data_IF_084413456934
#
_entry.id   IF_084413456934
#
_cell.length_a   1.000
_cell.length_b   1.000
_cell.length_c   1.000
_cell.angle_alpha   90.00
_cell.angle_beta   90.00
_cell.angle_gamma   90.00
#
_symmetry.space_group_name_H-M   'P 1'
#
loop_
_entity.id
_entity.type
_entity.pdbx_description
1 polymer ?
#
# COMPACT_ATOMS: atom_id res chain seq x y z
N UNK A 1 -30.82 -28.69 18.09
CA UNK A 1 -29.48 -28.71 17.33
C UNK A 1 -29.01 -27.40 17.92
N UNK A 2 -27.25 -27.33 18.12
CA UNK A 2 -26.91 -26.35 18.72
C UNK A 2 -26.83 -25.48 17.46
N UNK A 3 -26.20 -24.06 17.68
CA UNK A 3 -25.99 -23.59 16.69
C UNK A 3 -24.22 -23.10 16.84
N UNK A 4 -23.80 -23.93 16.09
CA UNK A 4 -22.50 -23.12 16.01
C UNK A 4 -22.27 -21.67 16.38
N UNK A 5 -21.02 -21.29 17.25
CA UNK A 5 -20.81 -20.18 17.20
C UNK A 5 -19.72 -19.31 15.80
N UNK A 6 -20.03 -18.20 15.38
CA UNK A 6 -18.94 -18.01 14.54
C UNK A 6 -17.31 -17.90 15.10
N UNK A 7 -17.08 -18.57 13.40
CA UNK A 7 -15.84 -18.53 14.22
C UNK A 7 -14.90 -17.17 14.38
N UNK A 8 -14.28 -17.15 15.19
CA UNK A 8 -13.19 -15.71 15.69
C UNK A 8 -12.46 -15.40 14.41
N UNK A 9 -12.68 -13.99 13.76
CA UNK A 9 -12.17 -13.53 12.84
C UNK A 9 -10.71 -13.02 13.54
N UNK A 10 -9.70 -13.16 12.62
CA UNK A 10 -8.24 -12.63 12.59
C UNK A 10 -8.21 -12.50 11.68
N UNK A 11 -6.92 -11.25 11.75
CA UNK A 11 -6.06 -10.90 10.92
C UNK A 11 -4.75 -11.07 11.34
N UNK A 12 -3.92 -11.44 9.76
CA UNK A 12 -2.64 -11.95 10.09
C UNK A 12 -1.52 -10.47 9.67
N UNK A 13 -1.95 -9.57 9.20
CA UNK A 13 -1.26 -8.34 8.73
C UNK A 13 -2.37 -7.20 7.89
N UNK A 14 -2.09 -5.74 7.69
CA UNK A 14 -2.90 -4.92 7.01
C UNK A 14 -1.62 -4.02 6.62
N UNK A 15 -2.32 -3.71 4.96
CA UNK A 15 -1.34 -3.56 4.18
C UNK A 15 -1.83 -2.24 3.71
N UNK A 16 -1.67 -1.27 4.60
CA UNK A 16 -2.30 0.39 4.25
C UNK A 16 -1.79 1.21 2.64
N UNK A 17 -2.86 1.71 1.91
CA UNK A 17 -2.66 2.18 1.08
C UNK A 17 -2.47 3.74 1.29
N UNK A 18 -1.06 4.30 0.22
CA UNK A 18 -0.62 5.33 0.29
C UNK A 18 -1.07 6.65 -0.33
N UNK A 19 -1.63 7.97 -0.72
CA UNK A 19 -1.72 8.66 -1.59
C UNK A 19 -0.35 9.11 -2.10
N UNK A 20 0.21 8.88 -3.11
CA UNK A 20 1.27 9.82 -3.96
C UNK A 20 0.58 10.37 -5.19
N UNK A 21 1.32 11.54 -5.17
CA UNK A 21 1.34 12.83 -6.63
C UNK A 21 1.84 12.87 -7.36
N UNK A 22 3.77 12.59 -6.71
CA UNK A 22 4.67 12.25 -7.97
C UNK A 22 5.30 11.10 -7.50
N UNK A 23 5.32 10.05 -8.34
CA UNK A 23 5.91 9.18 -8.55
C UNK A 23 7.28 9.05 -8.19
N UNK A 24 8.11 10.08 -9.15
CA UNK A 24 9.82 10.42 -8.81
C UNK A 24 10.21 10.76 -7.50
N UNK A 25 9.27 11.44 -6.52
CA UNK A 25 9.94 12.15 -5.56
C UNK A 25 9.20 10.73 -4.43
N UNK A 26 7.96 9.91 -4.51
CA UNK A 26 7.98 8.46 -3.91
C UNK A 26 8.89 7.55 -3.90
N UNK A 27 9.30 7.47 -4.94
CA UNK A 27 10.85 6.60 -4.70
C UNK A 27 11.70 7.18 -3.95
N UNK A 28 12.19 8.22 -4.30
CA UNK A 28 13.13 9.28 -3.81
C UNK A 28 13.31 8.93 -2.48
N UNK A 29 12.25 9.52 -1.36
CA UNK A 29 11.82 8.71 -0.27
C UNK A 29 11.46 7.47 -0.14
N UNK A 30 10.29 6.97 -0.51
CA UNK A 30 10.18 5.34 0.22
C UNK A 30 11.58 4.66 -0.41
N UNK A 31 12.41 4.53 -1.42
CA UNK A 31 13.04 3.32 -2.02
C UNK A 31 14.32 4.14 -1.55
N UNK A 32 14.30 5.17 -1.87
CA UNK A 32 16.09 5.75 -2.07
C UNK A 32 16.73 5.93 0.05
N UNK A 33 15.87 6.81 0.57
CA UNK A 33 15.67 6.95 1.71
C UNK A 33 15.42 6.00 2.48
N UNK A 34 13.97 5.52 2.74
CA UNK A 34 13.53 4.79 3.30
C UNK A 34 14.35 3.61 3.42
N UNK A 35 14.68 2.79 2.14
CA UNK A 35 15.21 1.26 1.87
C UNK A 35 14.17 0.30 2.08
N UNK A 36 13.23 0.67 1.74
CA UNK A 36 12.16 -0.08 1.03
C UNK A 36 12.81 -0.91 -0.44
N UNK A 37 11.88 -2.21 -0.78
CA UNK A 37 12.27 -2.71 -1.68
C UNK A 37 10.99 -2.90 -2.50
N UNK A 38 11.02 -2.48 -3.60
CA UNK A 38 9.69 -3.10 -4.70
C UNK A 38 9.44 -4.02 -4.58
N UNK A 39 8.07 -4.44 -4.31
CA UNK A 39 7.78 -5.94 -4.86
C UNK A 39 7.13 -6.17 -6.42
N UNK A 40 6.18 -5.36 -6.53
CA UNK A 40 5.49 -5.03 -7.46
C UNK A 40 5.14 -3.29 -7.97
N UNK A 41 5.07 -3.74 -9.45
CA UNK A 41 4.48 -2.25 -10.13
C UNK A 41 3.31 -2.57 -11.15
N UNK A 42 1.94 -1.63 -11.17
CA UNK A 42 1.34 -2.26 -12.03
C UNK A 42 0.77 -0.52 -12.11
N UNK A 43 0.51 -0.79 -13.58
CA UNK A 43 -0.17 0.52 -14.39
C UNK A 43 -1.03 -0.34 -15.74
N UNK A 44 -1.38 0.40 -16.08
CA UNK A 44 -2.58 0.21 -17.28
C UNK A 44 -1.76 0.54 -18.43
N UNK A 45 -0.98 1.76 -18.59
CA UNK A 45 -0.01 2.14 -19.86
C UNK A 45 0.80 3.59 -18.86
N UNK A 46 1.93 3.25 -20.17
CA UNK A 46 3.01 4.03 -19.70
C UNK A 46 2.95 5.76 -18.83
N UNK A 47 1.65 6.24 -19.06
CA UNK A 47 1.61 7.36 -18.41
C UNK A 47 0.33 7.72 -18.00
N UNK A 48 -0.43 6.56 -17.20
CA UNK A 48 -1.24 6.01 -16.25
C UNK A 48 -0.92 5.65 -14.91
N UNK A 49 -1.92 6.44 -14.39
CA UNK A 49 -0.80 6.49 -12.57
C UNK A 49 -0.53 4.95 -12.17
N UNK A 50 0.25 5.31 -11.32
CA UNK A 50 0.90 4.15 -10.90
C UNK A 50 0.06 3.68 -9.76
N UNK A 51 0.37 2.22 -9.56
CA UNK A 51 0.22 1.71 -8.39
C UNK A 51 1.37 1.06 -7.81
N UNK A 52 1.80 1.08 -6.59
CA UNK A 52 3.06 0.20 -6.22
C UNK A 52 2.86 -0.64 -4.64
N UNK A 53 3.30 -1.66 -4.84
CA UNK A 53 3.93 -2.28 -4.03
C UNK A 53 5.50 -2.61 -3.19
N UNK A 54 5.46 -2.23 -1.82
CA UNK A 54 6.91 -1.73 -1.55
C UNK A 54 7.02 -2.29 0.15
N UNK A 55 7.76 -2.97 0.35
CA UNK A 55 7.85 -3.59 1.71
C UNK A 55 9.56 -3.41 2.55
N UNK A 56 9.77 -3.35 3.65
CA UNK A 56 10.62 -3.44 4.03
C UNK A 56 10.48 -3.99 5.54
N UNK A 57 11.26 -5.06 6.35
CA UNK A 57 11.74 -5.75 7.28
C UNK A 57 10.62 -6.10 8.04
N UNK A 58 9.29 -6.65 7.22
CA UNK A 58 8.25 -7.16 7.31
C UNK A 58 7.07 -6.71 7.28
N UNK A 59 7.39 -4.95 7.00
CA UNK A 59 6.20 -4.01 6.66
C UNK A 59 6.02 -3.83 5.28
N UNK A 60 4.40 -4.29 4.96
CA UNK A 60 4.08 -4.02 3.90
C UNK A 60 3.66 -2.41 3.70
N UNK A 61 3.65 -1.60 2.43
CA UNK A 61 3.34 -0.31 1.90
C UNK A 61 2.54 -0.60 0.65
N UNK A 62 1.19 0.11 0.13
CA UNK A 62 0.81 0.30 -1.06
C UNK A 62 1.05 1.55 -1.31
N UNK A 63 1.26 2.07 -2.28
CA UNK A 63 1.80 3.55 -2.78
C UNK A 63 1.00 3.58 -4.16
N UNK A 64 -0.21 4.45 -4.06
CA UNK A 64 -1.23 5.14 -5.09
C UNK A 64 -1.37 6.14 -5.86
N UNK A 65 -1.09 6.41 -7.05
CA UNK A 65 -1.59 7.58 -8.16
C UNK A 65 -2.94 7.89 -7.87
N UNK A 66 -3.60 6.28 -7.74
CA UNK A 66 -5.15 6.56 -8.05
C UNK A 66 -5.62 7.82 -6.83
N UNK A 67 -6.64 8.46 -7.49
CA UNK A 67 -7.54 9.52 -6.88
C UNK A 67 -8.37 9.07 -5.63
N UNK A 68 -8.97 7.76 -5.94
CA UNK A 68 -9.96 6.84 -5.14
C UNK A 68 -9.59 5.81 -4.68
N UNK A 69 -8.39 5.67 -4.20
CA UNK A 69 -7.50 4.56 -3.84
C UNK A 69 -7.73 5.05 -1.90
N UNK A 70 -7.01 6.65 -1.85
CA UNK A 70 -6.77 6.62 -0.49
C UNK A 70 -7.06 8.54 -0.54
N UNK A 71 -7.15 8.29 0.75
CA UNK A 71 -6.92 9.91 1.15
C UNK A 71 -5.99 10.98 1.31
N UNK A 72 -5.52 12.12 0.71
CA UNK A 72 -4.30 12.84 1.05
C UNK A 72 -4.07 12.98 2.65
N UNK A 73 -3.29 13.15 3.13
CA UNK A 73 -2.73 13.32 4.67
C UNK A 73 -3.55 12.34 5.87
N UNK A 74 -3.83 11.16 5.57
CA UNK A 74 -4.08 10.04 5.81
C UNK A 74 -3.33 10.30 6.95
N UNK A 75 -3.52 9.71 8.51
CA UNK A 75 -2.38 9.31 9.13
C UNK A 75 -3.45 7.76 9.60
N UNK A 76 -2.13 6.71 9.90
CA UNK A 76 -2.76 5.70 10.00
C UNK A 76 -1.95 5.25 11.62
N UNK A 77 -2.28 4.60 12.36
CA UNK A 77 -1.76 4.15 13.62
C UNK A 77 -2.09 3.00 14.47
#
# INVERSE_FOLDING_TARGET
MSAQEPATVTFTSAIPILRIFDERKAREFYIDFLGFSIEFEHRFEADLPLYLGISRNGLNLHLSEHHGDACPGAAGF
#
